data_IF_197561333874
#
_entry.id   IF_197561333874
#
_cell.length_a   1.000
_cell.length_b   1.000
_cell.length_c   1.000
_cell.angle_alpha   90.00
_cell.angle_beta   90.00
_cell.angle_gamma   90.00
#
_symmetry.space_group_name_H-M   'P 1'
#
loop_
_entity.id
_entity.type
_entity.pdbx_description
1 polymer ?
#
# COMPACT_ATOMS: atom_id res chain seq x y z
N UNK A 1 45.16 -45.57 -53.33
CA UNK A 1 45.57 -44.00 -53.07
C UNK A 1 45.62 -43.59 -51.98
N UNK A 2 43.91 -43.48 -52.59
CA UNK A 2 43.29 -43.08 -50.71
C UNK A 2 43.75 -43.76 -49.73
N UNK A 3 43.94 -45.08 -49.65
CA UNK A 3 44.22 -45.65 -48.20
C UNK A 3 45.53 -45.13 -47.71
N UNK A 4 46.44 -44.74 -48.61
CA UNK A 4 47.86 -44.63 -48.36
C UNK A 4 48.40 -42.80 -48.14
N UNK A 5 47.05 -42.09 -48.20
CA UNK A 5 47.21 -40.68 -47.79
C UNK A 5 46.30 -40.93 -46.53
N UNK A 6 45.13 -41.44 -46.04
CA UNK A 6 44.59 -41.77 -44.88
C UNK A 6 45.50 -42.48 -43.35
N UNK A 7 46.48 -43.82 -44.28
CA UNK A 7 47.83 -43.52 -43.50
C UNK A 7 48.53 -42.12 -42.71
N UNK A 8 48.79 -41.81 -43.69
CA UNK A 8 49.60 -40.18 -43.74
C UNK A 8 48.86 -39.26 -42.94
N UNK A 9 47.43 -39.21 -42.19
CA UNK A 9 46.59 -38.25 -41.88
C UNK A 9 45.99 -37.41 -42.59
N UNK A 10 46.33 -37.78 -44.17
CA UNK A 10 45.88 -36.95 -45.06
C UNK A 10 44.45 -37.18 -46.15
N UNK A 11 43.42 -35.82 -46.26
CA UNK A 11 41.98 -36.43 -46.64
C UNK A 11 42.11 -35.39 -48.13
N UNK A 12 41.23 -35.89 -48.56
CA UNK A 12 40.84 -35.07 -50.07
C UNK A 12 39.45 -34.29 -49.41
N UNK A 13 38.90 -33.20 -49.98
CA UNK A 13 37.83 -32.46 -49.53
C UNK A 13 36.95 -32.44 -51.10
N UNK A 14 35.93 -31.96 -51.02
CA UNK A 14 35.25 -31.99 -52.29
C UNK A 14 35.13 -31.51 -52.94
N UNK A 15 36.23 -30.64 -52.79
CA UNK A 15 37.17 -29.74 -54.18
C UNK A 15 38.70 -30.04 -54.72
N UNK A 16 38.15 -31.94 -54.12
CA UNK A 16 39.98 -32.57 -54.47
C UNK A 16 41.16 -32.02 -53.70
N UNK A 17 40.69 -30.51 -53.06
CA UNK A 17 42.09 -30.27 -52.33
C UNK A 17 42.61 -31.14 -50.71
N UNK A 18 43.61 -31.24 -50.83
CA UNK A 18 44.82 -31.60 -49.63
C UNK A 18 44.53 -31.49 -48.26
N UNK A 19 43.99 -31.97 -47.48
CA UNK A 19 43.50 -31.46 -45.86
C UNK A 19 44.28 -32.57 -45.00
N UNK A 20 44.26 -31.63 -43.82
CA UNK A 20 44.84 -32.73 -42.98
C UNK A 20 44.19 -33.55 -41.77
N UNK A 21 42.73 -32.56 -41.78
CA UNK A 21 41.76 -32.78 -40.52
C UNK A 21 40.75 -33.18 -41.79
N UNK A 22 40.01 -34.26 -41.21
CA UNK A 22 38.95 -35.30 -42.32
C UNK A 22 37.42 -33.96 -42.32
N UNK A 23 37.14 -33.56 -43.46
CA UNK A 23 36.26 -33.15 -43.70
C UNK A 23 35.14 -32.91 -43.25
N UNK A 24 34.00 -33.91 -42.88
CA UNK A 24 32.94 -34.10 -41.91
C UNK A 24 33.53 -33.77 -40.37
N UNK A 25 34.64 -33.97 -40.08
CA UNK A 25 35.06 -33.84 -38.80
C UNK A 25 35.20 -32.24 -38.52
N UNK A 26 35.54 -31.12 -39.54
CA UNK A 26 35.94 -29.96 -39.71
C UNK A 26 34.70 -29.58 -39.58
N UNK A 27 33.68 -30.20 -40.77
CA UNK A 27 32.41 -29.65 -40.68
C UNK A 27 31.67 -29.59 -39.46
N UNK A 28 31.34 -31.01 -39.13
CA UNK A 28 30.68 -30.67 -37.43
C UNK A 28 31.34 -30.15 -36.14
N UNK A 29 32.59 -29.86 -36.25
CA UNK A 29 33.55 -29.10 -35.64
C UNK A 29 33.13 -27.53 -35.53
N UNK A 30 32.81 -27.16 -36.67
CA UNK A 30 32.18 -25.34 -37.32
C UNK A 30 30.80 -25.68 -37.15
N UNK A 31 29.55 -26.40 -37.66
CA UNK A 31 28.48 -26.25 -36.83
C UNK A 31 28.17 -26.59 -35.60
N UNK A 32 28.94 -27.13 -34.39
CA UNK A 32 29.30 -26.84 -33.21
C UNK A 32 29.69 -25.68 -32.77
N UNK A 33 30.90 -25.59 -33.26
CA UNK A 33 31.11 -23.92 -32.95
C UNK A 33 29.47 -22.84 -32.99
N UNK A 34 29.18 -22.55 -33.96
CA UNK A 34 27.98 -21.85 -34.26
C UNK A 34 27.28 -21.58 -33.73
N UNK A 35 26.31 -23.43 -33.63
CA UNK A 35 25.57 -23.70 -32.78
C UNK A 35 25.73 -22.91 -30.84
N UNK A 36 26.83 -23.59 -30.57
CA UNK A 36 27.75 -23.22 -29.05
C UNK A 36 27.52 -21.69 -29.00
N UNK A 37 27.34 -21.22 -30.02
CA UNK A 37 27.73 -19.44 -30.35
C UNK A 37 26.08 -19.08 -30.26
N UNK A 38 25.13 -19.52 -31.15
CA UNK A 38 23.53 -19.22 -30.69
C UNK A 38 23.01 -19.25 -29.24
N UNK A 39 23.33 -20.83 -29.11
CA UNK A 39 23.20 -20.62 -27.39
C UNK A 39 23.75 -19.87 -26.77
N UNK A 40 24.95 -19.52 -26.92
CA UNK A 40 25.51 -18.60 -25.65
C UNK A 40 24.60 -17.06 -25.75
N UNK A 41 24.06 -16.85 -27.29
CA UNK A 41 23.69 -15.63 -27.10
C UNK A 41 21.86 -15.60 -26.42
N UNK A 42 21.21 -16.89 -26.72
CA UNK A 42 20.65 -17.18 -26.17
C UNK A 42 19.80 -16.93 -25.19
N UNK A 43 20.94 -18.01 -24.07
CA UNK A 43 21.45 -17.35 -22.91
C UNK A 43 21.36 -16.05 -22.46
N UNK A 44 22.40 -15.19 -23.15
CA UNK A 44 22.47 -13.82 -22.50
C UNK A 44 21.42 -12.73 -23.02
N UNK A 45 20.60 -13.51 -23.93
CA UNK A 45 18.97 -12.30 -23.81
C UNK A 45 18.30 -12.93 -23.02
N UNK A 46 18.29 -14.03 -22.50
CA UNK A 46 17.04 -14.76 -21.14
C UNK A 46 17.81 -14.24 -20.05
N UNK A 47 18.80 -14.53 -19.62
CA UNK A 47 19.09 -13.57 -18.32
C UNK A 47 18.94 -12.03 -18.39
N UNK A 48 18.99 -11.26 -19.44
CA UNK A 48 18.77 -9.96 -19.92
C UNK A 48 17.52 -9.88 -19.53
N UNK A 49 16.53 -10.93 -19.72
CA UNK A 49 15.48 -10.90 -19.48
C UNK A 49 14.22 -10.88 -18.42
N UNK A 50 14.98 -11.91 -17.76
CA UNK A 50 15.17 -12.12 -16.20
C UNK A 50 15.35 -11.25 -15.39
N UNK A 51 16.70 -10.22 -15.31
CA UNK A 51 16.94 -9.49 -14.95
C UNK A 51 16.44 -8.13 -14.83
N UNK A 52 15.58 -7.78 -16.47
CA UNK A 52 14.37 -7.02 -16.43
C UNK A 52 12.92 -6.93 -15.44
N UNK A 53 12.81 -8.30 -15.83
CA UNK A 53 11.56 -9.00 -14.94
C UNK A 53 11.99 -8.78 -13.46
N UNK A 54 12.79 -8.87 -12.45
CA UNK A 54 13.50 -9.01 -11.39
C UNK A 54 13.01 -7.52 -11.24
N UNK A 55 14.13 -6.65 -11.87
CA UNK A 55 13.27 -5.38 -11.70
C UNK A 55 12.15 -4.64 -11.47
N UNK A 56 11.61 -5.24 -12.64
CA UNK A 56 9.89 -4.38 -12.33
C UNK A 56 9.14 -5.08 -11.49
N UNK A 57 9.82 -6.40 -11.10
CA UNK A 57 8.85 -7.27 -9.76
C UNK A 57 9.07 -6.28 -8.56
N UNK A 58 10.19 -5.88 -8.16
CA UNK A 58 10.86 -5.03 -7.36
C UNK A 58 10.27 -3.74 -7.13
N UNK A 59 9.70 -3.33 -8.34
CA UNK A 59 9.28 -1.99 -8.75
C UNK A 59 7.86 -1.62 -8.29
N UNK A 60 7.46 -2.98 -8.32
CA UNK A 60 5.63 -3.39 -8.44
C UNK A 60 5.72 -3.56 -6.77
N UNK A 61 6.42 -4.34 -6.45
CA UNK A 61 6.79 -4.68 -4.79
C UNK A 61 6.53 -2.97 -3.73
N UNK A 62 7.47 -2.04 -4.40
CA UNK A 62 7.19 -0.81 -3.54
C UNK A 62 6.53 0.05 -4.00
N UNK A 63 5.70 0.03 -5.03
CA UNK A 63 4.61 0.48 -5.16
C UNK A 63 3.16 0.38 -4.90
N UNK A 64 2.98 -1.09 -4.32
CA UNK A 64 2.17 -1.88 -3.72
C UNK A 64 2.28 -1.32 -2.38
N UNK A 65 3.04 -1.29 -1.90
CA UNK A 65 3.49 -1.49 -0.27
C UNK A 65 3.05 0.31 0.23
N UNK A 66 3.73 1.27 -0.82
CA UNK A 66 3.26 2.69 -0.76
C UNK A 66 1.62 2.59 -0.86
N UNK A 67 1.12 2.08 -1.78
CA UNK A 67 -0.27 2.53 -1.62
C UNK A 67 -0.98 1.96 -0.29
N UNK A 68 -0.82 0.79 -0.06
CA UNK A 68 -0.83 -0.31 1.22
C UNK A 68 -0.57 0.60 2.01
N UNK A 69 0.90 1.61 2.55
CA UNK A 69 0.91 2.33 3.60
C UNK A 69 0.01 3.47 3.89
N UNK A 70 -0.36 4.10 2.02
CA UNK A 70 -1.24 5.32 2.63
C UNK A 70 -2.93 5.05 2.82
N UNK A 71 -3.33 3.66 2.53
CA UNK A 71 -4.95 3.11 2.70
C UNK A 71 -4.69 2.87 4.36
N UNK A 72 -3.57 2.65 4.78
CA UNK A 72 -3.85 2.04 6.49
C UNK A 72 -4.03 3.38 7.20
N UNK A 73 -2.90 4.59 6.53
CA UNK A 73 -2.98 5.91 6.99
C UNK A 73 -4.33 6.63 7.18
N UNK A 74 -4.98 6.31 5.81
CA UNK A 74 -6.29 7.06 5.61
C UNK A 74 -7.59 6.22 6.69
N UNK A 75 -7.06 5.12 6.49
CA UNK A 75 -8.46 3.72 7.26
C UNK A 75 -8.12 4.39 8.92
N UNK A 76 -6.22 4.24 9.19
CA UNK A 76 -6.61 4.88 10.44
C UNK A 76 -6.96 6.33 11.31
N UNK A 77 -7.03 7.17 9.97
CA UNK A 77 -7.85 8.95 10.21
C UNK A 77 -8.68 8.85 10.36
N UNK A 78 -9.54 8.19 9.73
CA UNK A 78 -11.13 7.99 9.76
C UNK A 78 -11.48 7.08 11.12
N UNK A 79 -10.83 5.93 11.56
CA UNK A 79 -11.15 5.90 12.69
C UNK A 79 -11.03 6.16 13.78
N UNK A 80 -10.07 8.05 13.86
CA UNK A 80 -9.51 8.11 15.01
C UNK A 80 -10.64 9.42 15.28
N UNK A 81 -11.02 9.85 13.83
CA UNK A 81 -11.97 11.14 14.09
C UNK A 81 -13.35 10.59 13.83
N UNK A 82 -13.37 9.20 13.99
CA UNK A 82 -15.21 8.54 14.72
C UNK A 82 -14.64 8.49 15.72
N UNK A 83 -13.95 8.01 16.37
CA UNK A 83 -13.94 8.05 18.07
C UNK A 83 -13.46 9.68 18.73
N UNK A 84 -12.80 10.55 17.90
CA UNK A 84 -13.20 11.97 18.46
C UNK A 84 -14.27 12.54 18.25
N UNK A 85 -15.16 12.51 17.51
CA UNK A 85 -16.68 12.48 17.09
C UNK A 85 -17.34 12.37 18.47
N UNK A 86 -17.00 10.78 18.46
CA UNK A 86 -17.90 10.15 19.81
C UNK A 86 -17.40 11.01 21.10
N UNK A 87 -16.18 10.68 21.04
CA UNK A 87 -15.96 11.24 22.57
C UNK A 87 -16.75 13.16 22.74
N UNK A 88 -16.55 13.71 21.47
CA UNK A 88 -17.38 14.89 21.50
C UNK A 88 -18.55 15.12 21.72
N UNK A 89 -18.98 14.40 20.99
CA UNK A 89 -20.60 14.44 21.66
C UNK A 89 -21.34 13.85 22.79
N UNK A 90 -20.44 12.83 23.16
CA UNK A 90 -20.93 12.68 25.02
C UNK A 90 -20.27 13.61 25.55
N UNK A 91 -19.34 14.80 25.44
CA UNK A 91 -19.37 15.84 25.83
C UNK A 91 -20.35 16.88 26.12
N UNK A 92 -20.34 16.86 25.18
CA UNK A 92 -21.80 17.98 24.63
C UNK A 92 -23.12 17.53 25.34
N UNK A 93 -23.20 16.30 25.13
CA UNK A 93 -24.50 15.95 25.72
C UNK A 93 -24.43 15.83 27.82
N UNK A 94 -22.80 15.54 28.07
CA UNK A 94 -22.73 15.73 29.57
C UNK A 94 -22.96 17.50 30.20
N UNK A 95 -22.61 18.36 29.37
CA UNK A 95 -22.32 19.55 28.98
C UNK A 95 -24.12 20.46 28.97
N UNK A 96 -24.73 19.69 28.21
CA UNK A 96 -26.42 20.21 27.80
C UNK A 96 -27.30 19.52 29.11
N UNK A 97 -26.84 18.15 29.69
CA UNK A 97 -27.70 17.90 30.85
C UNK A 97 -27.13 18.85 31.96
N UNK A 98 -25.91 18.97 32.40
CA UNK A 98 -25.56 20.10 33.18
C UNK A 98 -26.39 21.21 33.16
N UNK A 99 -26.43 21.55 32.28
CA UNK A 99 -27.29 23.48 31.47
C UNK A 99 -28.52 22.99 32.06
N UNK A 100 -29.45 22.32 31.85
CA UNK A 100 -30.60 21.87 31.67
C UNK A 100 -30.73 21.65 33.13
N UNK A 101 -30.36 20.70 34.01
CA UNK A 101 -30.32 20.71 35.72
C UNK A 101 -30.58 21.91 36.00
N UNK A 102 -29.26 22.89 36.12
CA UNK A 102 -28.71 24.48 36.33
C UNK A 102 -30.23 24.86 36.01
N UNK A 103 -30.98 25.07 34.78
CA UNK A 103 -32.05 25.63 34.30
C UNK A 103 -33.53 25.23 35.42
N UNK A 104 -33.35 23.97 35.72
CA UNK A 104 -34.58 23.52 36.49
C UNK A 104 -34.51 24.21 38.14
N UNK A 105 -33.27 23.97 38.15
CA UNK A 105 -32.95 24.88 39.77
C UNK A 105 -33.21 26.02 40.30
N UNK A 106 -32.65 26.95 38.53
CA UNK A 106 -33.10 28.12 38.81
C UNK A 106 -34.68 28.55 38.27
N UNK A 107 -35.37 28.07 37.73
CA UNK A 107 -36.60 28.38 37.71
C UNK A 107 -37.45 27.77 38.88
N UNK A 108 -37.05 26.40 39.97
CA UNK A 108 -37.85 26.84 41.27
C UNK A 108 -37.39 27.35 41.75
N UNK A 109 -36.03 28.11 42.19
CA UNK A 109 -36.23 29.39 43.12
C UNK A 109 -36.63 30.51 42.46
N UNK A 110 -36.67 30.59 41.71
CA UNK A 110 -37.88 31.89 40.96
C UNK A 110 -39.04 31.38 41.62
N UNK A 111 -39.59 30.31 41.07
CA UNK A 111 -41.36 30.33 41.79
C UNK A 111 -41.20 30.23 43.17
N UNK A 112 -40.13 30.19 43.74
CA UNK A 112 -39.99 30.09 45.04
C UNK A 112 -40.40 31.86 45.84
N UNK A 113 -39.48 32.52 44.83
CA UNK A 113 -39.13 34.01 45.23
C UNK A 113 -40.84 34.87 44.93
N UNK A 114 -41.20 34.26 43.84
CA UNK A 114 -42.56 35.16 43.46
C UNK A 114 -43.20 34.88 44.12
N UNK A 115 -43.54 33.28 45.41
CA UNK A 115 -44.49 32.98 46.06
C UNK A 115 -44.31 33.59 47.37
N UNK A 116 -42.95 34.10 47.90
CA UNK A 116 -42.37 34.76 48.79
C UNK A 116 -42.62 36.18 48.73
N UNK A 117 -42.63 36.98 47.69
CA UNK A 117 -42.92 38.49 47.18
C UNK A 117 -44.77 38.33 47.43
N UNK A 118 -45.67 37.42 46.82
CA UNK A 118 -46.94 37.65 46.24
C UNK A 118 -47.60 37.77 48.47
N UNK A 119 -46.73 36.88 49.36
CA UNK A 119 -46.88 37.18 50.77
C UNK A 119 -46.75 38.21 51.29
N UNK A 120 -45.12 38.46 50.91
CA UNK A 120 -45.00 39.66 51.55
C UNK A 120 -45.80 41.26 50.83
N UNK A 121 -46.40 41.22 49.60
CA UNK A 121 -47.18 41.79 49.08
C UNK A 121 -48.98 41.63 49.94
N UNK A 122 -49.60 40.72 50.52
CA UNK A 122 -50.24 40.67 50.84
C UNK A 122 -50.54 40.65 52.55
N UNK A 123 -49.28 40.67 52.92
CA UNK A 123 -48.82 40.71 54.38
C UNK A 123 -48.91 42.89 54.44
N UNK A 124 -48.35 43.39 53.31
CA UNK A 124 -48.26 45.05 53.47
C UNK A 124 -49.77 45.58 53.38
N UNK A 125 -50.51 45.01 52.25
CA UNK A 125 -51.71 45.25 52.33
C UNK A 125 -52.85 45.50 53.54
N UNK A 126 -52.54 43.90 54.45
CA UNK A 126 -53.28 43.84 55.14
C UNK A 126 -52.88 45.20 56.48
N UNK A 127 -51.81 44.75 56.38
CA UNK A 127 -50.91 46.10 57.70
C UNK A 127 -51.22 47.89 57.09
N UNK A 128 -51.87 47.98 55.64
CA UNK A 128 -52.12 49.16 55.56
C UNK A 128 -53.47 49.38 55.53
N UNK A 129 -54.69 48.22 55.52
CA UNK A 129 -55.67 48.21 55.79
C UNK A 129 -56.59 48.49 57.43
N UNK A 130 -55.36 47.78 57.59
CA UNK A 130 -55.34 48.01 59.81
C UNK A 130 -55.57 49.19 60.34
N UNK A 131 -54.89 50.35 59.92
CA UNK A 131 -54.51 51.51 59.96
C UNK A 131 -55.52 52.71 59.03
#
# INVERSE_FOLDING_TARGET
>A
MVEALGKAGLYFDELNKIRVLEPDVAQQTVELRDDCKEFVDQISEFQKKSDKFIEIVDQLGEKVDKEKMKGLGSRNLLKSMSKQKEANQQQLVALITEKRMQLERLQKQYESLLRVEADQNEFIEQFLLQK
#
